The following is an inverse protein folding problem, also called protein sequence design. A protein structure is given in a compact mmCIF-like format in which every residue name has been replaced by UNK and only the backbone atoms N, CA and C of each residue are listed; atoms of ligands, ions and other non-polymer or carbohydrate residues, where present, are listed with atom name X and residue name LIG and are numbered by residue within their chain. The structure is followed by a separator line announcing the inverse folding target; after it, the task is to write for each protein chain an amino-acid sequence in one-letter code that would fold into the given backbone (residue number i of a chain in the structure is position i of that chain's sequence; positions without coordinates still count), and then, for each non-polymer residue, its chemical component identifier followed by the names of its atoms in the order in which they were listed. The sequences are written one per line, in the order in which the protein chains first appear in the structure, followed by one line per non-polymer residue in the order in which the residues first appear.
data_IF_614746910139
#
_entry.id   IF_614746910139
#
_cell.length_a   1.000
_cell.length_b   1.000
_cell.length_c   1.000
_cell.angle_alpha   90.00
_cell.angle_beta   90.00
_cell.angle_gamma   90.00
#
_symmetry.space_group_name_H-M   'P 1'
#
loop_
_entity.id
_entity.type
_entity.pdbx_description
1 polymer ?
#
# COMPACT_ATOMS: atom_id res chain seq x y z
N UNK A 1 -89.18 35.46 7.02
CA UNK A 1 -90.64 34.40 6.25
C UNK A 1 -89.80 32.61 5.96
N UNK A 2 -90.70 31.96 6.36
CA UNK A 2 -90.71 30.45 5.40
C UNK A 2 -92.14 30.92 4.83
N UNK A 3 -92.31 30.42 3.71
CA UNK A 3 -92.11 28.47 4.15
C UNK A 3 -91.66 27.43 2.90
N UNK A 4 -91.69 26.06 3.10
CA UNK A 4 -91.65 24.83 2.10
C UNK A 4 -92.52 24.63 1.24
N UNK A 5 -92.60 23.46 0.99
CA UNK A 5 -92.60 22.11 1.33
C UNK A 5 -92.08 21.10 0.72
N UNK A 6 -91.80 19.65 1.77
CA UNK A 6 -91.67 18.63 1.51
C UNK A 6 -92.88 17.31 0.88
N UNK A 7 -92.21 16.51 0.06
CA UNK A 7 -93.00 15.29 -0.05
C UNK A 7 -91.56 14.60 -0.11
N UNK A 8 -91.49 13.56 1.02
CA UNK A 8 -91.65 12.11 1.38
C UNK A 8 -92.52 11.00 0.38
N UNK A 9 -91.52 9.69 0.06
CA UNK A 9 -91.25 8.85 0.74
C UNK A 9 -90.48 7.65 0.31
N UNK A 10 -90.02 6.58 0.97
CA UNK A 10 -90.42 5.77 2.00
C UNK A 10 -89.07 4.82 2.12
N UNK A 11 -89.58 4.06 3.57
CA UNK A 11 -88.67 3.11 4.01
C UNK A 11 -88.87 1.76 4.02
N UNK A 12 -87.68 1.23 3.61
CA UNK A 12 -87.64 -0.39 3.96
C UNK A 12 -86.28 -0.55 4.25
N UNK A 13 -85.95 -0.89 5.78
CA UNK A 13 -84.69 -1.85 6.38
C UNK A 13 -84.82 -3.40 6.09
N UNK A 14 -83.80 -3.92 5.69
CA UNK A 14 -84.03 -5.18 5.73
C UNK A 14 -82.26 -5.53 5.61
N UNK A 15 -81.62 -5.95 6.58
CA UNK A 15 -80.83 -6.85 7.24
C UNK A 15 -80.74 -8.20 7.05
N UNK A 16 -79.70 -8.99 6.00
CA UNK A 16 -79.63 -10.01 5.52
C UNK A 16 -78.27 -10.40 5.78
N UNK A 17 -77.06 -10.85 6.33
CA UNK A 17 -75.56 -11.35 6.06
C UNK A 17 -76.15 -12.24 5.40
N UNK A 18 -74.94 -12.26 4.27
CA UNK A 18 -74.04 -13.01 4.30
C UNK A 18 -72.97 -13.08 3.11
N UNK A 19 -71.83 -12.97 3.67
CA UNK A 19 -70.69 -13.18 2.59
C UNK A 19 -70.32 -13.13 1.46
N UNK A 20 -69.18 -12.39 0.82
CA UNK A 20 -69.17 -12.28 -0.54
C UNK A 20 -67.77 -11.20 -0.59
N UNK A 21 -66.79 -12.18 0.34
CA UNK A 21 -65.20 -11.83 0.09
C UNK A 21 -64.79 -12.18 -1.26
N UNK A 22 -64.18 -10.72 -1.86
CA UNK A 22 -63.71 -10.89 -3.46
C UNK A 22 -62.94 -10.20 -3.13
N UNK A 23 -61.67 -10.43 -2.52
CA UNK A 23 -60.10 -8.99 -2.59
C UNK A 23 -60.07 -8.46 -3.95
N UNK A 24 -60.15 -7.48 -3.39
CA UNK A 24 -59.25 -6.49 -4.10
C UNK A 24 -58.01 -7.06 -3.88
N UNK A 25 -56.65 -6.96 -4.56
CA UNK A 25 -55.65 -7.30 -4.45
C UNK A 25 -55.24 -5.84 -4.17
N UNK A 26 -55.13 -5.76 -2.94
CA UNK A 26 -54.28 -4.72 -2.47
C UNK A 26 -52.52 -5.23 -2.22
N UNK A 27 -51.88 -4.88 -3.54
CA UNK A 27 -50.46 -4.83 -3.70
C UNK A 27 -50.25 -4.59 -2.40
N UNK A 28 -49.35 -5.50 -1.53
CA UNK A 28 -49.05 -5.49 -0.48
C UNK A 28 -47.44 -5.09 -0.95
N UNK A 29 -47.02 -3.58 -0.47
CA UNK A 29 -45.65 -2.80 -0.95
C UNK A 29 -44.62 -3.75 -0.64
N UNK A 30 -43.89 -3.98 -1.85
CA UNK A 30 -43.27 -5.29 -1.27
C UNK A 30 -41.80 -4.13 -0.53
N UNK A 31 -41.53 -5.29 0.91
CA UNK A 31 -40.69 -5.41 1.71
C UNK A 31 -39.31 -5.05 1.05
N UNK A 32 -38.48 -4.23 1.78
CA UNK A 32 -37.18 -4.21 1.03
C UNK A 32 -36.65 -5.02 1.58
N UNK A 33 -35.54 -5.35 0.58
CA UNK A 33 -34.62 -6.51 0.56
C UNK A 33 -33.94 -7.15 1.96
N UNK A 34 -33.92 -8.42 1.90
CA UNK A 34 -32.19 -8.56 2.95
C UNK A 34 -31.00 -9.25 2.24
N UNK A 35 -29.89 -9.21 3.05
CA UNK A 35 -28.60 -9.22 2.35
C UNK A 35 -28.64 -10.30 1.68
N UNK A 36 -29.86 -11.22 2.12
CA UNK A 36 -29.94 -12.88 1.72
C UNK A 36 -30.01 -12.75 0.48
N UNK A 37 -31.44 -11.88 0.01
CA UNK A 37 -31.92 -11.77 -1.13
C UNK A 37 -31.28 -10.96 -1.97
N UNK A 38 -30.37 -9.68 -1.82
CA UNK A 38 -29.63 -9.39 -2.23
C UNK A 38 -28.40 -9.77 -3.26
N UNK A 39 -28.12 -11.05 -2.11
CA UNK A 39 -26.76 -12.19 -2.19
C UNK A 39 -27.14 -12.75 -3.43
N UNK A 40 -28.77 -13.46 -3.49
CA UNK A 40 -29.46 -14.28 -4.44
C UNK A 40 -29.57 -13.24 -6.19
N UNK A 41 -29.63 -11.79 -5.71
CA UNK A 41 -29.79 -11.05 -6.74
C UNK A 41 -28.86 -10.91 -7.09
N UNK A 42 -26.97 -10.52 -6.92
CA UNK A 42 -25.65 -9.99 -7.22
C UNK A 42 -25.48 -11.96 -8.24
N UNK A 43 -26.10 -12.90 -7.50
CA UNK A 43 -25.47 -14.04 -8.47
C UNK A 43 -26.41 -14.51 -10.03
N UNK A 44 -27.73 -14.00 -9.18
CA UNK A 44 -28.74 -13.60 -11.04
C UNK A 44 -28.18 -12.44 -12.03
N UNK A 45 -27.59 -11.82 -11.62
CA UNK A 45 -26.22 -10.77 -11.96
C UNK A 45 -25.17 -11.33 -12.55
N UNK A 46 -24.62 -12.45 -12.67
CA UNK A 46 -23.67 -12.91 -12.76
C UNK A 46 -22.19 -12.49 -12.65
N UNK A 47 -22.68 -11.97 -11.19
CA UNK A 47 -21.47 -11.47 -10.72
C UNK A 47 -21.02 -12.63 -9.25
N UNK A 48 -19.57 -12.87 -9.72
CA UNK A 48 -19.00 -13.93 -8.44
C UNK A 48 -19.11 -13.00 -6.96
N UNK A 49 -19.30 -13.84 -6.20
CA UNK A 49 -19.47 -13.70 -4.59
C UNK A 49 -18.49 -14.54 -3.53
N UNK A 50 -17.86 -13.64 -2.58
CA UNK A 50 -16.69 -14.49 -1.97
C UNK A 50 -17.28 -13.72 0.08
N UNK A 51 -17.54 -14.86 0.64
CA UNK A 51 -17.80 -14.19 1.81
C UNK A 51 -16.31 -12.78 2.26
N UNK A 52 -16.76 -12.31 2.65
CA UNK A 52 -15.81 -10.74 3.72
C UNK A 52 -16.23 -11.09 4.90
N UNK A 53 -15.24 -10.48 5.68
CA UNK A 53 -15.09 -10.27 6.96
C UNK A 53 -15.46 -9.16 7.68
N UNK A 54 -16.35 -8.67 6.95
CA UNK A 54 -16.90 -7.33 7.91
C UNK A 54 -18.78 -8.26 7.28
N UNK A 55 -19.39 -8.25 8.01
CA UNK A 55 -21.10 -8.98 8.28
C UNK A 55 -21.80 -8.00 7.30
N UNK A 56 -21.78 -7.24 7.27
CA UNK A 56 -22.06 -5.98 6.17
C UNK A 56 -21.74 -5.88 4.92
N UNK A 57 -21.14 -6.77 4.33
CA UNK A 57 -20.04 -6.69 3.34
C UNK A 57 -20.41 -8.14 2.50
N UNK A 58 -20.44 -8.16 1.26
CA UNK A 58 -19.74 -9.06 0.16
C UNK A 58 -18.94 -8.51 -0.44
N UNK A 59 -17.69 -9.51 -0.75
CA UNK A 59 -16.74 -9.68 -1.56
C UNK A 59 -16.64 -10.21 -2.77
N UNK A 60 -16.93 -9.15 -3.90
CA UNK A 60 -17.57 -9.60 -5.39
C UNK A 60 -16.23 -8.98 -6.41
N UNK A 61 -16.39 -9.97 -7.56
CA UNK A 61 -15.68 -9.87 -8.09
C UNK A 61 -16.58 -9.06 -9.55
N UNK A 62 -15.97 -7.57 -9.92
CA UNK A 62 -17.42 -6.68 -11.09
C UNK A 62 -17.23 -7.17 -12.28
N UNK A 63 -15.38 -7.66 -12.59
CA UNK A 63 -15.53 -7.93 -13.78
C UNK A 63 -14.44 -9.42 -14.10
N UNK A 64 -14.79 -10.12 -14.62
CA UNK A 64 -14.09 -11.59 -14.87
C UNK A 64 -12.60 -11.40 -16.06
N UNK A 65 -11.72 -12.07 -15.79
CA UNK A 65 -10.77 -11.84 -16.80
C UNK A 65 -9.47 -12.22 -16.47
N UNK A 66 -8.36 -12.29 -17.24
CA UNK A 66 -6.96 -12.79 -16.70
C UNK A 66 -6.15 -11.78 -15.50
N UNK A 67 -7.02 -10.56 -15.55
CA UNK A 67 -7.17 -9.53 -14.23
C UNK A 67 -7.77 -9.36 -13.67
N UNK A 68 -8.91 -10.00 -13.02
CA UNK A 68 -10.07 -9.61 -12.49
C UNK A 68 -10.03 -8.23 -11.64
N UNK A 69 -11.33 -7.75 -11.79
CA UNK A 69 -11.61 -6.40 -11.31
C UNK A 69 -12.34 -6.39 -9.59
N UNK A 70 -11.52 -7.04 -8.47
CA UNK A 70 -12.72 -7.37 -7.36
C UNK A 70 -13.09 -5.74 -6.75
N UNK A 71 -13.81 -6.28 -5.50
CA UNK A 71 -14.42 -4.99 -4.76
C UNK A 71 -15.41 -6.09 -3.45
N UNK A 72 -16.18 -4.46 -3.53
CA UNK A 72 -17.18 -5.17 -2.41
C UNK A 72 -18.40 -4.76 -2.73
N UNK A 73 -19.67 -4.76 -2.02
CA UNK A 73 -20.48 -4.37 -1.69
C UNK A 73 -20.78 -4.18 -0.33
N UNK A 74 -21.33 -3.12 0.59
CA UNK A 74 -21.50 -3.19 1.63
C UNK A 74 -22.68 -2.24 2.09
N UNK A 75 -23.35 -2.69 2.90
CA UNK A 75 -24.83 -2.56 2.93
C UNK A 75 -25.31 -1.79 4.49
N UNK A 76 -26.35 -0.63 4.01
CA UNK A 76 -27.17 -0.20 5.52
C UNK A 76 -28.02 -0.84 5.66
N UNK A 77 -28.17 -1.34 6.84
CA UNK A 77 -29.75 -2.04 7.58
C UNK A 77 -30.80 -0.76 7.85
N UNK A 78 -31.86 -1.54 8.23
CA UNK A 78 -32.61 -0.83 9.08
C UNK A 78 -32.71 -1.49 10.41
N UNK A 79 -33.51 -1.01 11.29
CA UNK A 79 -33.97 -1.79 12.51
C UNK A 79 -34.63 -3.21 12.42
N UNK A 80 -34.68 -3.67 11.39
CA UNK A 80 -35.50 -4.99 10.85
C UNK A 80 -34.46 -5.79 9.80
N UNK A 81 -33.70 -5.21 10.21
CA UNK A 81 -32.72 -5.88 8.81
C UNK A 81 -32.75 -6.18 7.72
N UNK A 82 -33.10 -4.80 7.17
CA UNK A 82 -33.59 -4.46 5.88
C UNK A 82 -32.82 -3.55 4.80
N UNK A 83 -32.19 -3.26 4.05
CA UNK A 83 -31.87 -3.09 3.12
C UNK A 83 -32.19 -1.78 3.10
N UNK A 84 -31.74 -0.63 3.34
CA UNK A 84 -31.50 1.28 3.31
C UNK A 84 -30.85 1.64 2.01
N UNK A 85 -29.89 1.78 1.88
CA UNK A 85 -28.80 1.59 0.91
C UNK A 85 -27.68 0.61 0.90
N UNK A 86 -26.95 0.62 -0.51
CA UNK A 86 -25.90 -0.15 -0.62
C UNK A 86 -24.85 0.48 -1.27
N UNK A 87 -23.46 0.69 -1.05
CA UNK A 87 -22.72 0.85 -1.70
C UNK A 87 -21.52 0.27 -2.20
N UNK A 88 -21.61 0.27 -3.42
CA UNK A 88 -20.41 -0.57 -4.38
C UNK A 88 -19.18 -0.15 -4.17
N UNK A 89 -17.98 -0.83 -4.23
CA UNK A 89 -16.65 -0.30 -4.27
C UNK A 89 -16.14 -0.95 -5.24
N UNK A 90 -15.32 -1.09 -6.13
CA UNK A 90 -14.36 -1.59 -6.86
C UNK A 90 -12.68 -0.52 -7.09
N UNK A 91 -12.31 -1.86 -7.35
CA UNK A 91 -10.64 -1.69 -6.37
C UNK A 91 -10.22 -1.75 -8.28
N UNK A 92 -9.57 -0.18 -8.80
CA UNK A 92 -9.04 -0.27 -10.23
C UNK A 92 -7.31 -1.02 -10.23
N UNK A 93 -7.87 -2.18 -11.17
CA UNK A 93 -6.59 -3.37 -10.91
C UNK A 93 -4.79 -2.30 -11.70
N UNK A 94 -3.94 -3.20 -11.03
CA UNK A 94 -3.19 -2.40 -11.71
C UNK A 94 -2.60 -1.86 -12.94
N UNK A 95 -2.82 -3.56 -13.82
CA UNK A 95 -2.73 -3.27 -15.23
C UNK A 95 -3.31 -2.12 -15.93
N UNK A 96 -4.31 -1.53 -15.37
CA UNK A 96 -5.32 -0.51 -16.04
C UNK A 96 -4.39 1.15 -15.81
N UNK A 97 -3.52 0.89 -14.88
CA UNK A 97 -3.16 2.61 -14.34
C UNK A 97 -1.45 2.28 -14.33
N UNK A 98 -0.56 1.10 -14.77
CA UNK A 98 0.30 1.07 -15.10
C UNK A 98 1.93 1.73 -15.34
N UNK A 99 1.05 2.87 -15.93
CA UNK A 99 2.00 4.32 -16.60
C UNK A 99 1.30 5.58 -15.67
N UNK A 100 0.82 5.39 -14.87
CA UNK A 100 -0.05 6.62 -13.61
C UNK A 100 0.57 6.58 -12.68
N UNK A 101 1.53 7.20 -12.37
CA UNK A 101 2.34 7.71 -10.79
C UNK A 101 1.10 8.56 -9.93
N UNK A 102 1.11 8.74 -8.78
CA UNK A 102 -0.13 8.93 -8.02
C UNK A 102 -0.59 10.15 -8.61
N UNK A 103 0.41 11.18 -8.83
CA UNK A 103 -0.03 12.82 -9.17
C UNK A 103 -0.89 12.15 -10.38
N UNK A 104 -0.73 11.98 -11.59
CA UNK A 104 -1.51 11.79 -12.36
C UNK A 104 -2.53 10.93 -12.24
N UNK A 105 -3.02 10.02 -11.30
CA UNK A 105 -3.95 9.41 -10.93
C UNK A 105 -5.12 10.48 -9.95
N UNK A 106 -4.96 11.53 -9.41
CA UNK A 106 -5.04 12.16 -8.72
C UNK A 106 -6.18 13.03 -9.49
N UNK A 107 -5.36 13.99 -10.86
CA UNK A 107 -5.79 14.39 -11.58
C UNK A 107 -6.55 14.08 -12.74
N UNK A 108 -5.98 12.46 -12.61
CA UNK A 108 -7.44 11.79 -13.76
C UNK A 108 -8.60 11.98 -12.82
N UNK A 109 -8.29 11.30 -11.30
CA UNK A 109 -9.63 10.95 -10.94
C UNK A 109 -10.84 12.79 -10.52
N UNK A 110 -9.58 13.61 -10.59
CA UNK A 110 -10.68 14.73 -10.22
C UNK A 110 -11.13 15.52 -11.92
N UNK A 111 -10.27 14.99 -12.82
CA UNK A 111 -10.89 15.52 -14.21
C UNK A 111 -11.77 14.05 -14.74
N UNK A 112 -12.11 13.31 -14.45
CA UNK A 112 -13.21 12.26 -14.23
C UNK A 112 -14.36 12.35 -13.82
N UNK A 113 -14.21 12.56 -12.32
CA UNK A 113 -15.22 13.22 -11.84
C UNK A 113 -16.04 14.40 -11.69
N UNK A 114 -14.70 15.54 -12.46
CA UNK A 114 -15.63 17.06 -13.21
C UNK A 114 -16.40 16.43 -14.38
N UNK A 115 -16.14 15.35 -14.94
CA UNK A 115 -17.00 15.54 -16.10
C UNK A 115 -18.29 14.49 -16.12
N UNK A 116 -17.76 13.64 -14.78
CA UNK A 116 -19.24 12.88 -14.46
C UNK A 116 -19.76 13.99 -13.33
N UNK A 117 -19.68 14.99 -12.76
CA UNK A 117 -20.46 15.11 -11.44
C UNK A 117 -21.67 15.06 -11.84
N UNK A 118 -22.52 14.91 -12.21
CA UNK A 118 -23.91 14.60 -12.30
C UNK A 118 -24.47 12.95 -12.22
N UNK A 119 -23.30 12.15 -11.93
CA UNK A 119 -23.44 10.83 -11.74
C UNK A 119 -23.30 10.89 -10.06
N UNK A 120 -23.73 9.41 -8.98
CA UNK A 120 -23.06 9.33 -8.12
C UNK A 120 -22.15 8.58 -7.92
N UNK A 121 -21.34 7.81 -8.38
CA UNK A 121 -19.81 7.41 -8.75
C UNK A 121 -19.06 8.45 -8.90
N UNK A 122 -18.20 7.82 -8.00
CA UNK A 122 -16.63 8.58 -8.25
C UNK A 122 -15.42 8.04 -7.98
N UNK A 123 -14.50 8.72 -8.53
CA UNK A 123 -12.95 7.79 -8.21
C UNK A 123 -12.27 8.65 -7.32
N UNK A 124 -11.94 8.17 -6.48
CA UNK A 124 -10.50 8.43 -5.35
C UNK A 124 -9.48 7.68 -5.05
N UNK A 125 -8.06 8.63 -4.66
CA UNK A 125 -6.92 7.47 -4.75
C UNK A 125 -7.11 7.70 -3.13
N UNK A 126 -6.85 6.71 -2.76
CA UNK A 126 -6.59 6.27 -1.12
C UNK A 126 -5.11 6.81 -0.76
N UNK A 127 -4.86 6.93 0.56
CA UNK A 127 -3.85 7.23 1.26
C UNK A 127 -2.26 6.10 0.69
N UNK A 128 -2.92 5.26 0.70
CA UNK A 128 -2.48 3.31 0.19
C UNK A 128 -2.19 4.11 -1.35
N UNK A 129 -2.77 5.42 -1.94
CA UNK A 129 -2.94 5.14 -3.26
C UNK A 129 -3.40 3.86 -4.26
N UNK A 130 -4.15 2.74 -3.24
CA UNK A 130 -5.33 2.09 -4.36
C UNK A 130 -6.60 3.31 -4.74
N UNK A 131 -6.70 3.07 -6.04
CA UNK A 131 -7.48 4.24 -6.88
C UNK A 131 -8.70 3.33 -7.06
N UNK A 132 -9.57 3.30 -6.23
CA UNK A 132 -10.96 3.31 -6.47
C UNK A 132 -12.14 3.72 -7.09
N UNK A 133 -13.25 3.48 -7.38
CA UNK A 133 -14.81 3.42 -7.72
C UNK A 133 -15.50 3.15 -6.72
N UNK A 134 -16.21 4.47 -5.84
CA UNK A 134 -17.30 4.28 -4.96
C UNK A 134 -18.23 4.99 -5.18
N UNK A 135 -19.48 5.32 -4.47
CA UNK A 135 -20.34 5.87 -4.57
C UNK A 135 -20.68 6.88 -3.11
N UNK A 136 -20.97 8.22 -3.38
CA UNK A 136 -21.07 9.04 -2.27
C UNK A 136 -21.69 9.78 -2.17
N UNK A 137 -23.29 9.28 -2.45
CA UNK A 137 -24.42 9.57 -2.31
C UNK A 137 -25.26 7.77 -2.42
N UNK A 138 -24.96 7.13 -1.69
CA UNK A 138 -25.56 5.98 -1.92
C UNK A 138 -27.23 6.34 -2.14
N UNK A 139 -28.24 6.21 -3.38
CA UNK A 139 -29.30 6.33 -3.69
C UNK A 139 -30.41 5.62 -2.52
N UNK A 140 -30.78 6.50 -1.35
CA UNK A 140 -31.62 5.81 -0.27
C UNK A 140 -33.29 6.01 -0.80
N UNK A 141 -33.61 4.57 -0.77
CA UNK A 141 -35.07 4.25 -0.84
C UNK A 141 -36.11 3.80 0.27
N UNK A 142 -36.97 4.49 0.00
CA UNK A 142 -38.42 3.88 1.49
C UNK A 142 -38.69 2.27 1.05
N UNK A 143 -38.62 2.09 0.09
CA UNK A 143 -38.71 0.43 -0.78
C UNK A 143 -37.54 -0.20 -1.58
N UNK A 144 -36.45 -1.02 -0.83
CA UNK A 144 -35.15 -1.10 -1.75
C UNK A 144 -34.99 -3.04 -1.96
N UNK A 145 -35.88 -2.51 -3.29
CA UNK A 145 -36.39 -3.89 -4.04
C UNK A 145 -35.32 -4.41 -4.88
N UNK A 146 -35.68 -5.77 -5.55
CA UNK A 146 -34.28 -6.04 -6.35
C UNK A 146 -34.28 -5.27 -7.43
N UNK A 147 -35.40 -4.80 -8.10
CA UNK A 147 -35.49 -3.76 -9.45
C UNK A 147 -34.28 -2.47 -9.38
N UNK A 148 -34.70 -2.21 -7.71
CA UNK A 148 -33.98 -0.87 -7.81
C UNK A 148 -32.35 -1.30 -7.47
N UNK A 149 -32.30 -2.20 -6.60
CA UNK A 149 -30.71 -3.12 -6.79
C UNK A 149 -30.27 -3.37 -7.76
N UNK A 150 -30.89 -4.09 -8.65
CA UNK A 150 -30.29 -4.06 -10.21
C UNK A 150 -29.89 -3.21 -10.88
N UNK A 151 -30.70 -1.97 -10.91
CA UNK A 151 -30.57 -0.76 -11.30
C UNK A 151 -28.77 0.20 -10.99
N UNK A 152 -29.12 0.41 -9.43
CA UNK A 152 -27.79 0.67 -8.81
C UNK A 152 -26.90 -0.17 -9.35
N UNK A 153 -26.88 -1.34 -9.17
CA UNK A 153 -25.35 -2.46 -9.66
C UNK A 153 -25.41 -2.16 -11.12
N UNK A 154 -25.94 -1.94 -11.99
CA UNK A 154 -25.68 -1.93 -13.09
C UNK A 154 -25.34 -0.60 -13.54
N UNK A 155 -25.56 0.69 -13.10
CA UNK A 155 -24.95 2.03 -13.13
C UNK A 155 -23.56 1.98 -12.72
N UNK A 156 -23.44 1.61 -11.69
CA UNK A 156 -22.15 1.15 -11.06
C UNK A 156 -21.49 0.54 -12.32
N UNK A 157 -21.68 -0.77 -12.80
CA UNK A 157 -20.78 -1.65 -13.72
C UNK A 157 -20.60 -0.85 -15.07
N UNK A 158 -21.12 0.21 -15.20
CA UNK A 158 -20.99 0.94 -16.41
C UNK A 158 -20.18 1.90 -15.95
N UNK A 159 -20.20 2.74 -14.94
CA UNK A 159 -19.45 3.76 -14.48
C UNK A 159 -18.06 2.89 -14.66
N UNK A 160 -17.94 1.70 -13.82
CA UNK A 160 -16.60 1.32 -13.63
C UNK A 160 -15.82 0.42 -15.20
N UNK A 161 -16.66 0.48 -15.87
CA UNK A 161 -15.90 0.10 -17.19
C UNK A 161 -16.00 1.10 -18.01
N UNK A 162 -16.35 2.40 -17.74
CA UNK A 162 -15.93 3.70 -18.09
C UNK A 162 -14.78 4.27 -17.83
N UNK A 163 -14.87 3.83 -16.41
CA UNK A 163 -13.37 4.60 -15.69
C UNK A 163 -12.40 4.18 -16.09
N UNK A 164 -12.27 2.07 -16.84
CA UNK A 164 -11.30 1.23 -16.78
C UNK A 164 -10.58 1.87 -18.42
N UNK A 165 -11.67 1.79 -18.93
CA UNK A 165 -11.23 2.50 -20.47
C UNK A 165 -10.52 3.66 -20.57
N UNK A 166 -11.10 4.55 -19.94
CA UNK A 166 -10.55 5.58 -19.59
C UNK A 166 -8.93 5.95 -19.26
N UNK A 167 -8.94 4.99 -18.40
CA UNK A 167 -7.72 4.78 -17.63
C UNK A 167 -6.71 4.01 -18.47
N UNK A 168 -7.15 3.33 -18.53
CA UNK A 168 -6.09 2.72 -20.11
C UNK A 168 -5.96 3.02 -21.00
N UNK A 169 -6.54 4.08 -21.71
CA UNK A 169 -6.22 4.81 -22.77
C UNK A 169 -4.94 6.05 -22.06
N UNK A 170 -4.98 6.89 -21.12
CA UNK A 170 -4.18 7.38 -20.29
C UNK A 170 -3.08 6.90 -20.28
N UNK A 171 -2.73 5.58 -19.36
CA UNK A 171 -1.95 4.98 -18.72
C UNK A 171 -1.25 5.09 -20.49
N UNK A 172 -1.54 4.56 -21.49
CA UNK A 172 -1.20 3.49 -22.51
C UNK A 172 -0.05 5.39 -23.02
N UNK A 173 -1.04 6.29 -23.23
CA UNK A 173 -0.42 7.49 -23.97
C UNK A 173 0.26 8.13 -22.69
N UNK A 174 0.92 7.36 -21.03
CA UNK A 174 1.97 7.83 -21.23
C UNK A 174 2.61 6.73 -20.44
N UNK A 175 3.04 6.11 -21.81
CA UNK A 175 3.82 4.02 -21.70
C UNK A 175 5.31 5.08 -21.95
N UNK A 176 5.60 6.28 -22.48
CA UNK A 176 6.85 6.65 -22.83
C UNK A 176 7.76 7.40 -21.12
N UNK A 177 7.03 7.54 -20.09
CA UNK A 177 7.79 7.93 -18.58
C UNK A 177 8.18 6.93 -18.25
N UNK A 178 7.34 5.34 -18.57
CA UNK A 178 7.94 3.98 -17.54
C UNK A 178 8.02 4.07 -16.14
N UNK A 179 8.68 3.88 -15.72
CA UNK A 179 9.67 4.41 -14.20
C UNK A 179 8.94 5.64 -13.20
N UNK A 180 9.34 6.64 -14.51
CA UNK A 180 9.82 8.04 -13.71
C UNK A 180 8.24 8.34 -13.68
N UNK A 181 7.13 7.89 -14.22
CA UNK A 181 5.64 8.16 -13.94
C UNK A 181 5.89 8.40 -12.01
N UNK A 182 6.55 7.52 -11.37
CA UNK A 182 6.42 7.25 -9.70
C UNK A 182 7.60 7.71 -9.84
N UNK A 183 8.40 8.96 -9.95
CA UNK A 183 9.57 9.64 -9.39
C UNK A 183 9.08 11.07 -9.30
N UNK A 184 8.07 11.18 -9.57
CA UNK A 184 7.64 13.01 -10.11
C UNK A 184 7.25 13.73 -8.78
N UNK A 185 7.57 13.41 -8.03
CA UNK A 185 7.39 14.42 -6.72
C UNK A 185 8.65 14.77 -5.70
N UNK A 186 9.59 14.73 -6.06
CA UNK A 186 10.91 15.14 -5.64
C UNK A 186 11.35 16.39 -4.84
N UNK A 187 11.51 16.34 -3.54
CA UNK A 187 12.43 17.96 -2.95
C UNK A 187 13.50 17.90 -3.13
N UNK A 188 14.70 18.88 -3.28
CA UNK A 188 16.32 18.86 -2.84
C UNK A 188 16.22 18.70 -1.21
N UNK A 189 17.17 17.44 -0.66
CA UNK A 189 17.20 18.00 0.42
C UNK A 189 18.59 18.38 1.40
N UNK A 190 18.21 19.27 2.18
CA UNK A 190 19.37 20.10 2.94
C UNK A 190 20.46 19.25 3.35
N UNK A 191 21.63 18.63 2.56
CA UNK A 191 22.66 17.77 3.75
C UNK A 191 23.56 18.61 4.82
N UNK A 192 22.96 19.66 4.58
CA UNK A 192 23.68 20.21 6.34
C UNK A 192 22.56 20.35 7.61
N UNK A 193 21.53 19.81 6.91
CA UNK A 193 20.42 19.49 8.52
C UNK A 193 20.11 18.09 8.69
N UNK A 194 19.88 17.51 9.61
CA UNK A 194 19.28 16.52 10.28
C UNK A 194 18.22 16.43 9.39
N UNK A 195 17.40 15.40 8.62
CA UNK A 195 17.76 14.22 9.02
C UNK A 195 18.87 14.21 7.55
N UNK A 196 18.97 14.83 6.31
CA UNK A 196 19.40 14.46 5.43
C UNK A 196 21.04 14.70 5.15
N UNK A 197 21.60 14.85 6.30
CA UNK A 197 22.86 15.46 6.72
C UNK A 197 23.82 13.74 7.18
N UNK A 198 22.42 13.02 7.55
CA UNK A 198 22.71 11.76 8.31
C UNK A 198 22.65 10.52 6.85
N UNK A 199 21.93 10.91 5.85
CA UNK A 199 21.79 9.70 4.46
C UNK A 199 22.65 10.26 3.52
N UNK A 200 23.57 9.35 3.26
CA UNK A 200 24.36 9.38 2.04
C UNK A 200 24.08 8.03 1.20
N UNK A 201 25.43 8.54 -0.13
CA UNK A 201 25.64 7.71 -1.28
C UNK A 201 26.44 6.09 -0.25
N UNK A 202 26.18 5.25 -0.73
CA UNK A 202 26.99 4.29 -0.52
C UNK A 202 27.72 3.71 -1.75
N UNK A 203 29.13 4.02 -2.11
CA UNK A 203 29.51 3.51 -3.58
C UNK A 203 30.26 1.86 -3.35
N UNK A 204 29.53 0.71 -4.40
CA UNK A 204 29.64 -0.03 -4.18
C UNK A 204 31.13 -0.58 -6.02
N UNK A 205 31.19 -1.77 -5.61
CA UNK A 205 32.46 -1.98 -6.68
C UNK A 205 31.87 -2.15 -7.89
N UNK A 206 32.25 -1.61 -9.10
CA UNK A 206 31.52 -2.04 -10.20
C UNK A 206 30.86 -0.61 -10.87
N UNK A 207 30.29 0.49 -10.05
CA UNK A 207 30.45 1.43 -10.44
C UNK A 207 29.03 1.82 -9.95
N UNK A 208 28.24 0.90 -9.17
CA UNK A 208 26.68 0.70 -8.56
C UNK A 208 27.06 1.72 -7.57
N UNK A 209 25.59 2.32 -7.02
CA UNK A 209 24.99 2.91 -5.53
C UNK A 209 24.09 2.94 -5.01
N UNK A 210 24.04 2.69 -4.17
CA UNK A 210 22.90 2.36 -3.52
C UNK A 210 22.69 4.09 -2.22
N UNK A 211 21.73 4.03 -1.77
CA UNK A 211 21.51 4.81 -0.43
C UNK A 211 21.75 4.27 0.79
N UNK A 212 22.28 4.87 2.04
CA UNK A 212 22.38 4.09 2.99
C UNK A 212 22.17 5.08 3.75
N UNK A 213 22.23 5.59 5.83
CA UNK A 213 21.91 6.00 6.80
C UNK A 213 22.85 5.32 7.88
N UNK A 214 23.27 7.01 8.72
CA UNK A 214 23.95 6.58 9.78
C UNK A 214 22.80 6.16 10.60
N UNK A 215 22.90 5.05 11.33
CA UNK A 215 22.10 4.68 12.69
C UNK A 215 23.00 4.81 14.55
N UNK A 216 24.71 4.58 13.83
CA UNK A 216 25.72 5.11 14.78
C UNK A 216 26.66 6.01 14.25
N UNK A 217 27.72 6.04 15.09
CA UNK A 217 28.69 6.98 14.67
C UNK A 217 29.65 6.36 13.92
N UNK A 218 29.78 4.92 13.84
CA UNK A 218 30.62 4.07 12.25
C UNK A 218 29.67 3.33 11.86
N UNK A 219 27.88 3.32 11.99
CA UNK A 219 27.48 2.00 11.09
C UNK A 219 26.25 2.65 10.55
N UNK A 220 26.32 2.46 9.08
CA UNK A 220 25.19 2.10 7.88
C UNK A 220 24.62 1.50 8.06
N UNK A 221 22.96 1.67 7.97
CA UNK A 221 22.42 0.84 7.43
C UNK A 221 21.59 0.78 5.94
N UNK A 222 22.16 -0.12 5.40
CA UNK A 222 21.27 -0.11 4.14
C UNK A 222 20.73 -1.24 3.64
N UNK A 223 20.34 -1.79 2.08
CA UNK A 223 19.44 -2.78 1.91
C UNK A 223 21.14 -3.92 1.32
N UNK A 224 20.29 -5.43 2.01
CA UNK A 224 21.76 -6.50 1.85
C UNK A 224 21.73 -6.55 -0.14
N UNK A 225 20.45 -6.30 -0.77
CA UNK A 225 20.64 -6.65 -2.05
C UNK A 225 21.76 -5.65 -3.24
N UNK A 226 21.99 -4.39 -2.37
CA UNK A 226 23.13 -3.45 -2.55
C UNK A 226 24.76 -4.20 -3.02
N UNK A 227 24.63 -4.96 -1.41
CA UNK A 227 26.16 -6.01 -1.63
C UNK A 227 26.00 -7.55 -1.96
N UNK A 228 25.20 -7.69 -2.65
CA UNK A 228 25.06 -9.14 -3.32
C UNK A 228 23.94 -8.90 -4.25
N UNK A 229 24.63 -9.48 -5.63
CA UNK A 229 23.87 -9.28 -6.84
C UNK A 229 22.50 -10.74 -6.71
N UNK A 230 21.31 -10.22 -8.11
CA UNK A 230 21.10 -11.67 -7.67
C UNK A 230 21.06 -13.07 -8.07
N UNK A 231 22.28 -13.29 -7.83
CA UNK A 231 23.03 -14.67 -7.96
C UNK A 231 23.47 -14.80 -6.79
N UNK A 232 23.12 -14.24 -5.66
CA UNK A 232 24.09 -14.43 -4.42
C UNK A 232 25.50 -14.14 -4.17
N UNK A 233 26.29 -13.64 -5.13
CA UNK A 233 27.36 -13.01 -5.15
C UNK A 233 28.17 -11.80 -4.38
N UNK A 234 28.49 -11.96 -3.66
CA UNK A 234 28.82 -10.68 -2.72
C UNK A 234 29.65 -9.61 -3.67
N UNK A 235 29.12 -8.71 -3.32
CA UNK A 235 29.80 -7.44 -3.79
C UNK A 235 30.73 -6.46 -2.68
N UNK A 236 31.59 -5.77 -3.26
CA UNK A 236 32.47 -5.01 -2.03
C UNK A 236 31.81 -3.55 -1.90
N UNK A 237 31.36 -3.03 -1.10
CA UNK A 237 31.25 -1.62 -0.70
C UNK A 237 32.28 -0.88 -0.20
N UNK A 238 32.51 0.21 -0.40
CA UNK A 238 33.63 0.87 -0.83
C UNK A 238 34.09 1.58 -0.11
N UNK A 239 32.90 3.13 0.02
CA UNK A 239 33.24 4.70 0.34
C UNK A 239 31.88 4.86 0.54
N UNK A 240 31.05 4.66 1.99
CA UNK A 240 29.85 5.91 2.60
C UNK A 240 30.25 7.64 2.53
N UNK A 241 29.24 8.22 1.48
CA UNK A 241 29.35 9.68 1.80
C UNK A 241 27.81 10.25 2.07
N UNK A 242 28.29 10.91 3.42
CA UNK A 242 27.28 11.12 3.96
C UNK A 242 26.90 13.06 4.04
N UNK A 243 25.38 12.79 3.80
CA UNK A 243 25.23 14.21 3.16
C UNK A 243 26.07 14.78 1.81
N UNK A 244 26.30 14.02 0.62
CA UNK A 244 26.61 14.74 -0.04
C UNK A 244 26.26 15.30 -1.44
N UNK A 245 26.68 16.37 -1.64
CA UNK A 245 26.35 17.48 -2.86
C UNK A 245 27.22 17.57 -4.14
N UNK A 246 26.81 17.29 -4.99
CA UNK A 246 27.93 17.81 -5.89
C UNK A 246 29.23 17.14 -5.82
N UNK A 247 29.46 16.31 -5.08
CA UNK A 247 30.78 15.76 -4.50
C UNK A 247 31.08 16.02 -3.03
N UNK A 248 30.35 16.81 -2.72
CA UNK A 248 31.10 17.49 -1.28
C UNK A 248 30.32 17.18 -0.41
N UNK A 249 30.84 15.84 0.14
CA UNK A 249 30.45 15.33 1.53
C UNK A 249 30.58 15.92 2.69
N UNK A 250 29.54 15.82 3.57
CA UNK A 250 29.22 16.42 5.02
C UNK A 250 30.60 15.37 6.02
N UNK A 251 30.32 14.04 5.24
CA UNK A 251 31.46 13.48 5.48
C UNK A 251 31.44 12.20 4.71
N UNK A 252 32.94 11.31 4.38
CA UNK A 252 32.82 10.18 4.15
C UNK A 252 34.20 9.15 4.53
N UNK A 253 33.65 7.76 4.68
CA UNK A 253 34.38 7.09 5.15
C UNK A 253 34.56 5.39 4.47
N UNK A 254 35.72 4.55 4.88
CA UNK A 254 35.60 3.88 4.34
C UNK A 254 34.84 2.45 5.16
N UNK A 255 34.13 1.33 4.07
CA UNK A 255 33.63 -0.14 4.64
C UNK A 255 34.53 -0.65 5.13
N UNK A 256 34.80 -1.17 6.10
CA UNK A 256 35.15 -2.22 6.91
C UNK A 256 34.78 -3.54 7.51
N UNK A 257 33.55 -2.98 7.69
CA UNK A 257 32.95 -4.28 7.84
C UNK A 257 31.27 -4.82 7.06
N UNK A 258 31.15 -5.92 7.53
CA UNK A 258 29.33 -6.17 6.93
C UNK A 258 29.16 -7.14 7.60
N UNK A 259 27.61 -7.16 8.12
CA UNK A 259 26.74 -7.93 8.32
C UNK A 259 25.30 -7.99 7.41
N UNK A 260 24.96 -8.93 7.49
CA UNK A 260 23.55 -9.25 6.43
C UNK A 260 22.39 -10.17 7.35
N UNK A 261 21.32 -10.68 7.38
CA UNK A 261 20.44 -11.45 7.91
C UNK A 261 21.30 -12.55 7.20
N UNK A 262 21.86 -13.46 8.16
CA UNK A 262 22.55 -15.10 7.58
C UNK A 262 21.11 -15.91 6.50
N UNK A 263 20.10 -15.81 6.72
CA UNK A 263 18.90 -16.28 6.15
C UNK A 263 18.21 -15.53 4.37
N UNK A 264 19.11 -14.25 4.56
CA UNK A 264 19.11 -13.41 3.35
C UNK A 264 19.57 -14.27 1.95
N UNK A 265 18.22 -14.76 1.23
CA UNK A 265 18.84 -15.14 -0.11
C UNK A 265 18.05 -14.54 -1.50
N UNK A 266 18.64 -13.77 -1.96
CA UNK A 266 18.48 -12.75 -3.16
C UNK A 266 18.27 -13.16 -4.50
N UNK A 267 18.25 -14.69 -4.16
CA UNK A 267 17.81 -15.58 -5.44
C UNK A 267 16.27 -16.05 -5.59
N UNK A 268 15.85 -16.63 -4.07
CA UNK A 268 15.03 -17.05 -3.75
C UNK A 268 13.20 -16.12 -2.87
N UNK A 269 13.98 -14.90 -2.64
CA UNK A 269 13.33 -14.01 -2.17
C UNK A 269 12.07 -13.40 -2.56
N UNK A 270 11.50 -14.01 -4.01
CA UNK A 270 9.78 -13.88 -4.22
C UNK A 270 8.95 -15.60 -4.02
N UNK A 271 10.21 -16.26 -3.62
CA UNK A 271 9.48 -17.15 -4.01
C UNK A 271 8.90 -17.66 -2.93
N UNK A 272 7.45 -17.33 -3.15
CA UNK A 272 6.18 -17.18 -2.05
C UNK A 272 4.77 -17.56 -2.81
N UNK A 273 3.73 -17.68 -2.54
CA UNK A 273 2.42 -18.10 -2.79
C UNK A 273 1.76 -16.50 -2.81
N UNK A 274 1.81 -15.78 -1.61
CA UNK A 274 1.76 -14.54 -1.71
C UNK A 274 2.49 -13.58 -1.05
N UNK A 275 2.81 -12.13 -0.80
CA UNK A 275 3.45 -11.37 -0.38
C UNK A 275 2.84 -11.34 1.75
N UNK A 276 1.56 -11.68 1.10
CA UNK A 276 0.89 -11.56 3.09
C UNK A 276 1.77 -12.74 3.41
N UNK A 277 2.14 -13.90 3.39
CA UNK A 277 2.79 -14.95 3.57
C UNK A 277 4.26 -15.02 3.00
N UNK A 278 4.96 -14.08 3.00
CA UNK A 278 6.60 -14.56 2.90
C UNK A 278 7.01 -13.61 3.47
N UNK A 279 8.29 -14.43 4.53
CA UNK A 279 8.80 -14.00 5.53
C UNK A 279 10.37 -13.72 5.36
N UNK A 280 10.38 -14.00 4.12
CA UNK A 280 11.20 -13.81 2.99
C UNK A 280 11.94 -12.62 2.59
N UNK A 281 10.95 -11.42 2.74
CA UNK A 281 10.36 -10.29 2.68
C UNK A 281 11.50 -9.15 3.30
N UNK A 282 11.37 -9.33 4.33
CA UNK A 282 12.15 -8.94 5.86
C UNK A 282 13.26 -8.89 5.68
N UNK A 283 14.06 -9.90 4.71
CA UNK A 283 15.35 -9.96 5.49
C UNK A 283 16.26 -9.29 4.35
N UNK A 284 16.11 -7.99 3.67
CA UNK A 284 16.80 -7.19 2.97
C UNK A 284 17.45 -6.40 3.38
N UNK A 285 18.45 -6.28 4.35
CA UNK A 285 19.06 -5.54 5.24
C UNK A 285 20.32 -5.87 5.30
N UNK A 286 21.05 -4.52 5.51
CA UNK A 286 22.71 -4.75 5.94
C UNK A 286 23.19 -3.82 7.00
N UNK A 287 23.89 -3.90 7.76
CA UNK A 287 24.76 -3.29 8.70
C UNK A 287 25.98 -3.44 8.13
N UNK A 288 26.98 -1.66 7.71
CA UNK A 288 28.00 -1.90 7.40
C UNK A 288 29.39 -1.16 8.68
N UNK A 289 29.91 -1.67 8.87
CA UNK A 289 31.00 -0.83 9.57
C UNK A 289 31.92 -0.37 8.71
N UNK A 290 32.43 1.30 9.49
CA UNK A 290 33.11 2.15 8.79
C UNK A 290 34.31 2.39 9.57
N UNK A 291 35.04 3.00 9.02
CA UNK A 291 36.57 3.03 9.36
C UNK A 291 36.83 4.15 10.44
N UNK A 292 35.76 5.03 10.21
CA UNK A 292 36.29 6.36 11.02
C UNK A 292 34.49 6.83 11.76
N UNK A 293 34.54 7.23 12.84
CA UNK A 293 33.22 7.56 13.38
C UNK A 293 32.74 8.70 12.75
N UNK A 294 32.64 8.67 11.39
CA UNK A 294 31.41 9.91 11.10
C UNK A 294 30.46 10.53 11.37
N UNK A 295 29.28 9.25 12.17
CA UNK A 295 28.31 9.91 12.56
C UNK A 295 28.50 11.33 13.48
N UNK A 296 29.61 11.44 14.06
CA UNK A 296 29.79 12.15 14.97
C UNK A 296 29.65 13.88 14.10
N UNK A 297 30.11 14.32 13.18
CA UNK A 297 29.95 14.91 12.15
C UNK A 297 28.93 15.20 11.65
N UNK A 298 28.28 14.06 10.86
CA UNK A 298 27.18 14.03 9.99
C UNK A 298 26.01 13.93 11.03
N UNK A 299 25.71 13.11 12.33
CA UNK A 299 24.92 12.70 13.23
C UNK A 299 24.63 11.28 12.60
N UNK A 300 23.67 11.08 13.28
CA UNK A 300 23.07 9.79 13.55
C UNK A 300 21.21 9.54 13.67
N UNK A 301 20.55 8.70 12.82
CA UNK A 301 18.97 8.44 13.02
C UNK A 301 18.52 6.88 13.76
N UNK A 302 18.11 7.71 14.90
CA UNK A 302 17.54 6.00 15.73
C UNK A 302 16.41 5.11 14.70
N UNK A 303 17.02 3.72 14.67
CA UNK A 303 15.79 2.90 14.68
C UNK A 303 14.60 2.91 15.24
N UNK A 304 13.35 2.80 14.94
CA UNK A 304 12.29 2.35 15.77
C UNK A 304 11.71 1.33 15.26
N UNK A 305 12.15 0.02 16.18
CA UNK A 305 11.38 -1.25 15.77
C UNK A 305 9.99 -1.16 15.94
N UNK A 306 9.15 -0.51 15.02
CA UNK A 306 7.48 -0.15 15.08
C UNK A 306 6.92 -1.70 14.70
N UNK A 307 6.38 -2.58 15.96
CA UNK A 307 5.39 -3.36 16.20
C UNK A 307 4.19 -2.86 14.40
N UNK A 308 3.85 -3.84 14.38
CA UNK A 308 2.18 -3.96 13.28
C UNK A 308 1.42 -3.10 14.00
N UNK A 309 0.99 -2.86 15.20
CA UNK A 309 0.33 -2.10 15.66
C UNK A 309 -0.14 -0.69 15.45
N UNK A 310 1.90 -0.11 16.10
CA UNK A 310 2.31 1.08 15.92
C UNK A 310 2.68 1.46 14.25
N UNK A 311 2.58 0.78 13.51
CA UNK A 311 2.95 0.90 11.81
C UNK A 311 1.55 0.96 11.47
N UNK A 312 0.49 0.43 11.74
CA UNK A 312 -0.94 0.75 11.49
C UNK A 312 -1.69 2.03 11.85
N UNK A 313 -1.13 2.77 13.22
CA UNK A 313 -1.79 3.63 13.46
C UNK A 313 -1.09 4.86 12.82
N UNK A 314 0.25 4.95 12.46
CA UNK A 314 0.70 5.83 11.71
C UNK A 314 -0.13 5.63 9.88
N UNK A 315 -0.83 4.69 9.70
CA UNK A 315 -1.73 4.84 8.40
C UNK A 315 -2.67 5.32 9.53
N UNK A 316 -3.03 5.27 10.15
CA UNK A 316 -4.37 5.92 10.74
C UNK A 316 -4.54 6.83 10.57
N UNK A 317 -3.54 7.48 11.45
CA UNK A 317 -3.53 9.21 11.61
C UNK A 317 -3.16 10.05 10.58
N UNK A 318 -3.98 10.22 10.47
CA UNK A 318 -3.69 11.60 9.06
C UNK A 318 -2.66 12.38 9.10
N UNK A 319 -2.49 13.02 10.56
CA UNK A 319 -1.30 14.07 10.21
C UNK A 319 0.23 13.27 10.88
N UNK A 320 0.52 11.78 10.72
CA UNK A 320 1.79 11.38 10.62
C UNK A 320 2.16 11.89 9.16
N UNK A 321 3.54 12.55 9.54
CA UNK A 321 4.12 12.96 8.21
C UNK A 321 5.65 11.93 8.32
N UNK A 322 5.41 10.67 6.83
CA UNK A 322 7.01 9.70 7.14
C UNK A 322 7.66 10.20 5.83
N UNK A 323 8.59 11.17 5.84
CA UNK A 323 9.27 11.31 4.83
C UNK A 323 10.60 10.04 4.19
N UNK A 324 10.73 9.92 3.06
CA UNK A 324 11.98 9.55 2.57
C UNK A 324 12.70 10.17 2.12
N UNK A 325 14.44 10.04 2.32
CA UNK A 325 15.45 10.31 1.44
C UNK A 325 16.37 9.17 1.01
N UNK A 326 16.62 9.84 -0.15
CA UNK A 326 17.53 9.16 -1.00
C UNK A 326 18.19 9.85 -2.24
N UNK A 327 19.42 9.12 -2.74
CA UNK A 327 20.08 9.37 -3.52
C UNK A 327 19.91 8.63 -5.03
N UNK A 328 18.16 8.46 -5.30
CA UNK A 328 18.35 7.50 -6.77
C UNK A 328 17.66 8.81 -7.83
N UNK A 329 18.37 8.33 -9.13
CA UNK A 329 18.37 8.93 -10.26
C UNK A 329 19.24 9.59 -10.31
N UNK A 330 19.14 10.18 -11.56
CA UNK A 330 20.44 11.61 -12.10
C UNK A 330 21.81 11.42 -11.22
N UNK A 331 22.25 10.15 -11.50
CA UNK A 331 23.43 9.80 -11.24
C UNK A 331 23.58 10.06 -9.41
N UNK A 332 22.82 10.59 -8.58
CA UNK A 332 22.98 10.37 -6.89
C UNK A 332 23.65 11.75 -6.76
N UNK A 333 24.12 12.44 -7.65
CA UNK A 333 24.58 13.77 -7.28
C UNK A 333 24.28 14.47 -5.82
N UNK A 334 23.32 14.59 -5.35
CA UNK A 334 22.77 15.10 -4.39
C UNK A 334 21.42 14.24 -4.23
N UNK A 335 20.85 14.59 -2.42
CA UNK A 335 20.01 14.22 -1.70
C UNK A 335 18.84 15.08 -1.94
N UNK A 336 17.84 13.54 -2.17
CA UNK A 336 16.32 14.27 -2.34
C UNK A 336 15.57 13.47 -1.40
N UNK A 337 14.65 14.66 -1.07
CA UNK A 337 13.44 13.78 0.06
C UNK A 337 11.97 13.94 -0.42
N UNK A 338 11.16 13.10 -0.12
CA UNK A 338 9.62 13.00 -0.46
C UNK A 338 8.81 13.02 0.78
N UNK A 339 7.33 13.56 0.82
CA UNK A 339 6.46 13.59 1.89
C UNK A 339 5.44 12.47 1.78
N UNK A 340 5.07 12.28 1.95
CA UNK A 340 3.74 11.20 2.57
C UNK A 340 3.97 9.41 2.05
N UNK A 341 5.12 9.32 2.91
CA UNK A 341 5.89 8.28 2.37
C UNK A 341 5.38 7.11 3.84
N UNK A 342 4.28 7.17 4.10
CA UNK A 342 4.15 6.00 5.28
C UNK A 342 3.46 4.82 4.80
N UNK A 343 3.08 3.95 5.69
CA UNK A 343 3.00 2.66 5.36
C UNK A 343 1.96 2.44 4.56
N UNK A 344 1.52 1.83 3.24
CA UNK A 344 0.40 1.87 2.61
C UNK A 344 -0.55 0.52 3.18
N UNK A 345 -0.12 -0.59 3.37
CA UNK A 345 -0.47 -1.58 3.57
C UNK A 345 0.72 -2.30 4.74
N UNK A 346 0.17 -2.95 5.77
CA UNK A 346 0.78 -3.25 6.69
C UNK A 346 0.85 -5.06 7.02
N UNK A 347 1.44 -5.48 6.03
CA UNK A 347 1.13 -6.77 6.05
C UNK A 347 1.91 -7.52 7.72
N UNK A 348 3.33 -6.97 8.18
CA UNK A 348 3.94 -7.74 8.84
C UNK A 348 4.73 -6.18 9.46
N UNK A 349 4.70 -6.37 10.53
CA UNK A 349 6.08 -5.96 11.13
C UNK A 349 7.58 -5.43 10.83
N UNK A 350 7.35 -6.76 10.23
CA UNK A 350 9.20 -7.05 9.30
C UNK A 350 9.26 -6.61 8.11
N UNK A 351 7.89 -6.24 7.25
CA UNK A 351 7.90 -5.87 5.77
C UNK A 351 6.46 -5.27 5.57
N UNK A 352 6.49 -3.98 4.68
CA UNK A 352 4.87 -3.36 5.05
C UNK A 352 5.48 -2.81 3.59
N UNK A 353 4.35 -2.37 2.96
CA UNK A 353 4.43 -1.60 1.75
C UNK A 353 4.30 -0.07 1.87
N UNK A 354 4.72 1.21 0.68
CA UNK A 354 4.42 1.89 0.93
C UNK A 354 4.60 2.47 -0.77
N UNK A 355 4.07 3.40 -1.06
CA UNK A 355 3.84 4.72 -2.50
C UNK A 355 4.89 5.42 -2.50
N UNK A 356 5.75 5.47 -1.59
CA UNK A 356 7.00 6.96 -1.79
C UNK A 356 7.44 6.56 -3.07
N UNK A 357 7.42 6.01 -4.38
CA UNK A 357 8.28 5.94 -5.49
C UNK A 357 9.50 5.36 -4.77
N UNK A 358 9.89 4.83 -6.21
CA UNK A 358 11.32 4.11 -6.03
C UNK A 358 12.15 3.87 -7.07
N UNK A 359 13.18 4.70 -7.51
CA UNK A 359 13.89 4.36 -8.46
C UNK A 359 15.26 4.20 -8.57
N UNK A 360 15.99 3.72 -9.13
CA UNK A 360 17.59 3.15 -9.29
C UNK A 360 18.44 3.74 -8.26
N UNK A 361 18.96 3.97 -7.03
CA UNK A 361 19.77 4.06 -6.24
C UNK A 361 18.83 4.31 -4.85
N UNK A 362 17.52 4.63 -4.86
CA UNK A 362 17.15 4.89 -3.50
C UNK A 362 17.03 3.14 -2.82
N UNK A 363 17.47 2.49 -3.46
CA UNK A 363 17.62 0.87 -2.31
C UNK A 363 18.50 1.35 -1.11
N UNK A 364 18.12 1.20 0.11
CA UNK A 364 18.22 1.40 1.22
C UNK A 364 18.32 2.65 1.85
N UNK A 365 17.49 3.51 1.05
CA UNK A 365 16.88 5.10 1.59
C UNK A 365 16.14 4.71 2.87
N UNK A 366 15.78 5.30 3.73
CA UNK A 366 15.09 5.53 5.37
C UNK A 366 13.95 5.77 4.79
N UNK A 367 12.79 5.71 5.43
CA UNK A 367 11.32 5.76 5.41
C UNK A 367 11.68 6.66 7.21
N UNK A 368 11.28 7.85 7.43
CA UNK A 368 11.13 8.63 8.52
C UNK A 368 10.58 8.87 9.39
N UNK A 369 10.06 8.22 10.04
CA UNK A 369 8.96 8.81 11.27
C UNK A 369 9.37 10.19 11.89
N UNK A 370 8.39 11.43 11.38
CA UNK A 370 8.34 12.49 12.20
C UNK A 370 7.51 12.88 13.37
N UNK A 371 8.66 13.21 14.80
CA UNK A 371 7.09 13.06 15.85
C UNK A 371 7.97 14.19 16.65
N UNK A 372 7.81 15.15 16.74
CA UNK A 372 8.31 16.45 18.01
C UNK A 372 9.75 16.86 17.51
N UNK A 373 9.88 17.20 16.17
CA UNK A 373 10.57 17.59 15.45
C UNK A 373 12.57 16.73 15.22
N UNK A 374 11.59 15.62 15.62
CA UNK A 374 12.87 14.11 15.76
C UNK A 374 12.43 13.12 14.85
N UNK A 375 13.21 12.54 13.78
CA UNK A 375 12.99 11.66 13.01
C UNK A 375 13.62 10.42 12.80
N UNK A 376 12.85 9.08 13.16
CA UNK A 376 13.02 7.73 13.41
C UNK A 376 13.16 6.78 12.21
N UNK A 377 13.85 6.25 11.97
CA UNK A 377 13.85 5.36 10.82
C UNK A 377 12.69 4.12 11.42
N UNK A 378 11.31 4.03 10.54
CA UNK A 378 10.84 2.64 10.64
C UNK A 378 10.73 1.68 9.60
N UNK A 379 12.36 1.91 8.41
CA UNK A 379 11.97 0.74 7.48
C UNK A 379 12.83 1.28 6.34
N UNK A 380 13.43 0.95 5.31
CA UNK A 380 14.45 1.06 4.30
C UNK A 380 13.68 0.46 3.22
N UNK A 381 13.99 1.68 1.77
CA UNK A 381 13.43 0.45 0.65
C UNK A 381 13.86 -0.65 0.21
N UNK A 382 13.60 -1.45 -0.22
CA UNK A 382 13.93 -2.80 -0.48
C UNK A 382 13.88 -2.34 -2.11
N UNK A 383 12.41 -3.18 -2.70
CA UNK A 383 12.12 -3.28 -3.93
C UNK A 383 10.61 -2.39 -4.54
N UNK A 384 10.37 -3.09 -6.11
CA UNK A 384 9.23 -2.72 -5.94
C UNK A 384 8.12 -3.72 -6.93
N UNK A 385 6.83 -4.20 -6.34
CA UNK A 385 6.44 -5.33 -6.91
C UNK A 385 5.25 -4.45 -7.21
N UNK A 386 4.35 -5.65 -8.50
CA UNK A 386 3.04 -5.33 -8.95
C UNK A 386 2.36 -6.37 -8.11
N UNK A 387 0.92 -5.58 -7.43
CA UNK A 387 0.27 -6.38 -6.75
C UNK A 387 -1.17 -6.37 -8.10
N UNK A 388 -2.48 -6.93 -8.17
CA UNK A 388 -3.14 -7.26 -8.62
C UNK A 388 -4.11 -5.84 -9.21
N UNK A 389 -3.96 -5.17 -7.85
CA UNK A 389 -5.02 -4.03 -7.37
C UNK A 389 -4.06 -2.51 -7.50
N UNK A 390 -2.36 -2.93 -7.32
CA UNK A 390 -1.87 -1.45 -7.33
C UNK A 390 -0.72 -1.58 -8.24
N UNK A 391 -0.06 -1.11 -9.10
CA UNK A 391 0.97 -1.28 -9.65
C UNK A 391 2.14 -0.33 -9.14
N UNK A 392 3.98 -0.85 -9.29
CA UNK A 392 4.57 -0.40 -8.25
C UNK A 392 4.47 0.08 -6.88
N UNK A 393 4.06 -0.80 -6.09
CA UNK A 393 3.90 -0.93 -4.61
C UNK A 393 5.49 -0.83 -4.48
N UNK A 394 6.01 -0.49 -3.62
CA UNK A 394 6.76 -0.69 -3.14
C UNK A 394 7.48 -1.14 -1.80
N UNK A 395 8.43 -2.28 -1.49
CA UNK A 395 8.86 -2.66 -0.73
C UNK A 395 9.33 -1.81 0.66
N UNK A 396 9.16 -2.75 1.82
CA UNK A 396 9.64 -1.93 2.80
C UNK A 396 10.14 -2.68 3.78
N UNK A 397 11.49 -2.93 4.36
CA UNK A 397 11.95 -3.90 5.28
C UNK A 397 11.72 -2.98 6.62
N UNK A 398 11.00 -3.42 7.59
CA UNK A 398 11.09 -2.34 8.43
C UNK A 398 11.89 -2.66 9.71
N UNK A 399 11.73 -1.89 10.38
CA UNK A 399 12.92 -1.32 11.93
C UNK A 399 12.95 -2.67 12.46
N UNK A 400 11.57 -3.57 12.90
CA UNK A 400 11.53 -4.30 13.70
C UNK A 400 12.70 -5.49 13.30
N UNK A 401 12.80 -5.91 12.29
CA UNK A 401 14.05 -6.81 11.74
C UNK A 401 15.41 -6.80 11.83
N UNK A 402 15.82 -5.83 11.79
CA UNK A 402 17.65 -5.05 12.17
C UNK A 402 18.25 -4.41 13.54
N UNK A 403 16.82 -4.15 13.88
CA UNK A 403 17.09 -3.14 15.47
C UNK A 403 17.62 -4.38 16.06
N UNK A 404 17.23 -5.66 16.28
CA UNK A 404 18.02 -6.72 17.38
C UNK A 404 19.46 -6.85 17.17
N UNK A 405 19.85 -7.06 15.81
CA UNK A 405 21.45 -6.96 15.54
C UNK A 405 21.93 -5.84 15.55
N UNK A 406 21.18 -4.99 14.93
CA UNK A 406 22.06 -2.81 15.51
C UNK A 406 22.89 -2.94 16.86
N UNK A 407 21.81 -3.74 17.75
CA UNK A 407 21.66 -3.53 19.46
C UNK A 407 22.80 -4.90 19.52
N UNK A 408 22.54 -5.61 19.19
CA UNK A 408 23.70 -6.31 19.37
C UNK A 408 25.37 -6.27 18.73
N UNK A 409 25.43 -5.66 17.89
CA UNK A 409 26.62 -5.36 16.71
C UNK A 409 27.69 -4.02 17.67
N UNK A 410 26.06 -2.86 18.33
CA UNK A 410 26.66 -1.77 18.92
C UNK A 410 26.91 -2.37 20.40
N UNK A 411 26.67 -3.57 21.11
CA UNK A 411 26.72 -4.09 22.18
C UNK A 411 28.39 -4.97 22.56
N UNK A 412 28.92 -5.53 21.25
CA UNK A 412 29.81 -6.22 20.77
C UNK A 412 29.35 -7.77 20.84
N UNK A 413 27.96 -7.90 21.21
CA UNK A 413 27.74 -9.40 21.02
C UNK A 413 27.42 -10.05 19.67
N UNK A 414 27.87 -8.89 18.76
CA UNK A 414 27.56 -9.66 17.21
C UNK A 414 28.68 -8.96 16.78
N UNK A 415 29.47 -9.20 15.61
CA UNK A 415 30.78 -9.12 15.05
C UNK A 415 30.35 -8.65 13.54
N UNK A 416 30.69 -7.79 12.63
CA UNK A 416 30.58 -8.17 11.90
C UNK A 416 31.64 -8.31 10.44
N UNK A 417 31.07 -8.80 9.85
CA UNK A 417 32.27 -9.94 8.70
C UNK A 417 33.49 -9.01 8.11
N UNK A 418 34.53 -9.22 8.33
CA UNK A 418 35.47 -8.05 7.73
C UNK A 418 35.51 -8.16 5.82
N UNK A 419 35.95 -6.75 5.32
CA UNK A 419 35.67 -6.64 4.32
C UNK A 419 36.34 -7.70 3.11
N UNK A 420 37.68 -8.39 4.11
CA UNK A 420 38.38 -9.38 3.32
C UNK A 420 37.41 -10.55 3.00
N UNK A 421 37.10 -10.99 4.44
CA UNK A 421 36.89 -12.51 4.49
C UNK A 421 35.30 -12.13 3.66
N UNK A 422 34.89 -11.20 3.88
CA UNK A 422 33.08 -10.83 2.76
C UNK A 422 33.26 -11.25 1.09
N UNK A 423 34.31 -10.96 1.16
CA UNK A 423 35.12 -11.51 -0.31
C UNK A 423 35.66 -12.27 -0.32
N UNK A 424 35.81 -13.16 0.36
CA UNK A 424 35.91 -14.71 -0.05
C UNK A 424 34.57 -16.15 -0.32
N UNK A 425 34.47 -15.53 -1.11
CA UNK A 425 32.96 -16.31 -1.90
C UNK A 425 32.89 -17.37 -1.46
N UNK A 426 31.98 -17.94 -1.29
CA UNK A 426 30.92 -19.28 -0.65
C UNK A 426 31.40 -20.30 -1.90
N UNK A 427 32.12 -19.98 -3.13
CA UNK A 427 32.65 -21.00 -4.18
C UNK A 427 33.77 -21.71 -4.03
N UNK A 428 34.59 -20.99 -2.82
CA UNK A 428 35.97 -21.28 -2.80
C UNK A 428 35.94 -22.74 -1.68
N UNK A 429 34.65 -22.69 -0.76
CA UNK A 429 34.68 -23.79 -0.06
C UNK A 429 33.45 -25.00 -0.33
N UNK A 430 34.24 -26.26 0.14
CA UNK A 430 33.35 -27.15 -0.31
C UNK A 430 32.01 -27.90 0.48
N UNK A 431 30.93 -28.02 0.15
CA UNK A 431 29.48 -27.67 0.62
C UNK A 431 29.62 -28.67 2.15
N UNK A 432 30.29 -29.66 2.03
CA UNK A 432 30.51 -30.14 3.72
C UNK A 432 30.74 -29.37 4.64
N UNK A 433 31.09 -28.28 4.34
CA UNK A 433 31.64 -27.57 6.16
C UNK A 433 30.55 -26.76 6.54
N UNK A 434 29.35 -26.13 5.29
CA UNK A 434 28.50 -25.68 6.02
C UNK A 434 27.31 -26.56 7.32
N UNK A 435 27.59 -27.76 7.17
CA UNK A 435 27.02 -28.43 7.94
C UNK A 435 28.10 -28.36 9.34
N UNK A 436 28.92 -27.85 9.39
CA UNK A 436 29.80 -28.29 10.62
C UNK A 436 30.24 -27.40 11.96
N UNK A 437 29.24 -26.60 11.76
CA UNK A 437 29.30 -25.40 12.75
C UNK A 437 28.04 -25.01 13.57
N UNK A 438 27.64 -26.43 13.83
CA UNK A 438 26.51 -26.14 15.24
C UNK A 438 28.08 -26.67 16.60
N UNK A 439 28.04 -25.78 17.61
CA UNK A 439 28.70 -25.96 18.24
C UNK A 439 27.64 -26.07 19.64
N UNK A 440 28.38 -27.68 19.48
CA UNK A 440 27.53 -28.51 21.22
C UNK A 440 28.53 -27.87 21.74
N UNK A 441 28.13 -27.73 22.87
CA UNK A 441 28.55 -27.97 24.22
C UNK A 441 27.51 -27.28 25.47
N UNK A 442 27.64 -27.86 26.71
CA UNK A 442 27.26 -28.96 27.20
C UNK A 442 26.03 -29.41 27.70
#
# INVERSE_FOLDING_TARGET
MRPAPIIRTGLALLLILAAGLGARTAARAADSMTMVQALSVVKEMDIDTKPSDDEDEIKVTWIDGKVPVGGYISFEFDSHQKIRSVSPVAVVPADRIRYLGRAALHDFALRWNSKNAGQSERLDVAKSGVLYLSVIAPGVSAQYDAAFFKEQINSFRAALTRALDELDRESKANEAEGDKAYASDWELADPSRMPARAVGRLEIQGGYMCTGTLVAENIVLTAAHCIMDDKGRHQKPLVFYAGIDHGDAVAEAGVVGVHVDPEFDPVHQFDGNSIADNPRLSRDWALLELDAPIGRKAGTIEVFAATKAQLQRIVDDAKSDVIQIGYGGQSGFRPKLRHDCGPADVLEAGYYTTQCGLVKGDSGSPLLLEEDGKYRIIGINYAWIDLDYINHVFLVVGGATFDPALKDLLSGKLQATSIEDWMKSPDDEDPARRMGQRSASP
#
